data_IF_247802145998
#
_entry.id   IF_247802145998
#
_cell.length_a   1.000
_cell.length_b   1.000
_cell.length_c   1.000
_cell.angle_alpha   90.00
_cell.angle_beta   90.00
_cell.angle_gamma   90.00
#
_symmetry.space_group_name_H-M   'P 1'
#
loop_
_entity.id
_entity.type
_entity.pdbx_description
1 polymer ?
#
# COMPACT_ATOMS: atom_id res chain seq x y z
N UNK A 1 2.35 -89.62 24.89
CA UNK A 1 2.20 -90.17 23.69
C UNK A 1 2.61 -89.08 22.55
N UNK A 2 3.35 -89.28 21.22
CA UNK A 2 3.50 -88.62 20.30
C UNK A 2 4.31 -87.26 20.06
N UNK A 3 5.82 -87.35 19.67
CA UNK A 3 6.91 -86.63 18.97
C UNK A 3 5.59 -86.49 17.78
N UNK A 4 6.27 -84.71 17.01
CA UNK A 4 7.52 -84.74 16.27
C UNK A 4 7.70 -83.29 15.67
N UNK A 5 8.75 -83.63 15.17
CA UNK A 5 9.57 -81.82 14.75
C UNK A 5 9.10 -81.83 13.17
N UNK A 6 9.11 -80.16 12.98
CA UNK A 6 9.05 -79.94 11.67
C UNK A 6 9.73 -78.42 11.93
N UNK A 7 10.65 -78.88 11.28
CA UNK A 7 11.61 -77.01 10.71
C UNK A 7 11.11 -76.88 9.61
N UNK A 8 10.46 -75.61 9.48
CA UNK A 8 10.88 -74.88 7.76
C UNK A 8 11.25 -73.62 7.52
N UNK A 9 11.83 -73.31 6.84
CA UNK A 9 12.16 -72.26 6.35
C UNK A 9 11.30 -71.41 5.43
N UNK A 10 11.10 -69.97 5.98
CA UNK A 10 10.42 -69.03 4.36
C UNK A 10 11.18 -67.51 5.07
N UNK A 11 12.19 -67.41 3.47
CA UNK A 11 11.83 -65.88 3.68
C UNK A 11 11.72 -64.81 4.24
N UNK A 12 12.20 -63.57 4.94
CA UNK A 12 11.70 -62.38 5.14
C UNK A 12 11.60 -61.43 4.26
N UNK A 13 10.04 -60.84 4.08
CA UNK A 13 9.71 -60.04 3.55
C UNK A 13 9.10 -59.21 3.93
N UNK A 14 10.20 -58.06 4.46
CA UNK A 14 9.41 -56.79 4.71
C UNK A 14 9.34 -55.88 4.14
N UNK A 15 7.79 -55.88 4.21
CA UNK A 15 7.08 -54.42 3.47
C UNK A 15 7.51 -53.32 3.91
N UNK A 16 8.11 -52.41 3.46
CA UNK A 16 8.38 -51.05 3.81
C UNK A 16 7.11 -50.77 3.29
N UNK A 17 6.60 -49.71 4.32
CA UNK A 17 5.26 -49.19 4.21
C UNK A 17 5.88 -47.70 3.66
N UNK A 18 6.12 -47.52 2.77
CA UNK A 18 6.30 -45.99 2.51
C UNK A 18 5.05 -44.85 2.96
N UNK A 19 5.17 -44.36 4.33
CA UNK A 19 4.23 -43.36 4.37
C UNK A 19 4.82 -41.88 3.55
N UNK A 20 4.01 -41.91 2.71
CA UNK A 20 3.83 -40.39 1.92
C UNK A 20 3.29 -39.57 3.22
N UNK A 21 4.29 -38.45 3.19
CA UNK A 21 3.85 -37.74 3.82
C UNK A 21 2.95 -36.67 3.11
N UNK A 22 2.01 -36.60 3.38
CA UNK A 22 0.71 -36.02 3.05
C UNK A 22 1.11 -34.52 3.18
N UNK A 23 1.82 -33.30 2.82
CA UNK A 23 2.19 -32.10 2.78
C UNK A 23 0.41 -31.46 3.27
N UNK A 24 0.14 -31.50 4.50
CA UNK A 24 -0.87 -30.68 4.79
C UNK A 24 -0.66 -29.13 3.76
N UNK A 25 -1.62 -29.45 2.80
CA UNK A 25 -1.50 -28.03 2.65
C UNK A 25 -2.80 -26.94 3.14
N UNK A 26 -2.71 -26.37 4.79
CA UNK A 26 -3.17 -25.27 5.29
C UNK A 26 -4.11 -24.42 4.26
N UNK A 27 -4.87 -25.07 3.92
CA UNK A 27 -6.19 -24.53 2.91
C UNK A 27 -6.83 -23.18 3.67
N UNK A 28 -6.36 -22.85 4.61
CA UNK A 28 -6.86 -21.75 5.15
C UNK A 28 -5.82 -20.64 6.19
N UNK A 29 -5.96 -19.74 6.11
CA UNK A 29 -5.75 -18.63 7.03
C UNK A 29 -6.41 -18.29 8.11
N UNK A 30 -5.48 -17.89 8.90
CA UNK A 30 -6.19 -16.84 10.28
C UNK A 30 -5.53 -16.09 10.79
N UNK A 31 -6.55 -15.10 10.48
CA UNK A 31 -6.17 -13.65 10.30
C UNK A 31 -7.26 -13.41 11.73
N UNK A 32 -6.34 -12.37 12.44
CA UNK A 32 -7.07 -11.93 14.06
C UNK A 32 -8.08 -12.82 14.58
N UNK A 33 -7.85 -14.21 15.02
CA UNK A 33 -9.05 -14.90 14.90
C UNK A 33 -10.07 -15.39 14.28
N UNK A 34 -10.05 -14.73 12.99
CA UNK A 34 -11.22 -15.51 11.74
C UNK A 34 -10.14 -16.74 11.06
N UNK A 35 -10.96 -17.65 10.93
CA UNK A 35 -10.39 -18.45 9.65
C UNK A 35 -11.08 -18.26 8.20
N UNK A 36 -10.02 -17.73 7.17
CA UNK A 36 -10.69 -17.68 5.63
C UNK A 36 -9.85 -18.37 5.22
N UNK A 37 -10.68 -19.20 3.55
CA UNK A 37 -10.51 -19.74 2.96
C UNK A 37 -9.12 -19.55 1.97
N UNK A 38 -7.87 -19.80 1.68
CA UNK A 38 -7.53 -19.37 1.05
C UNK A 38 -7.88 -20.34 -0.49
N UNK A 39 -7.85 -19.29 -1.65
CA UNK A 39 -8.13 -19.66 -3.08
C UNK A 39 -6.60 -18.86 -4.12
N UNK A 40 -6.63 -19.11 -5.21
CA UNK A 40 -6.01 -18.82 -6.24
C UNK A 40 -5.56 -17.28 -6.22
N UNK A 41 -6.25 -16.32 -5.45
CA UNK A 41 -5.88 -15.30 -5.58
C UNK A 41 -5.24 -14.60 -3.79
N UNK A 42 -4.97 -15.53 -2.85
CA UNK A 42 -4.57 -15.16 -1.53
C UNK A 42 -2.93 -15.18 -1.90
N UNK A 43 -2.43 -14.06 -1.25
CA UNK A 43 -1.25 -13.64 -1.36
C UNK A 43 -0.98 -12.89 -0.33
N UNK A 44 -1.33 -12.96 1.19
CA UNK A 44 -0.78 -12.85 2.40
C UNK A 44 -0.08 -13.52 2.82
N UNK A 45 1.27 -12.74 3.43
CA UNK A 45 2.51 -13.53 4.09
C UNK A 45 2.80 -13.73 5.41
N UNK A 46 2.93 -14.55 6.34
CA UNK A 46 2.89 -14.52 7.44
C UNK A 46 3.27 -13.30 8.59
N UNK A 47 4.55 -12.62 7.58
CA UNK A 47 4.89 -11.25 8.22
C UNK A 47 3.99 -9.95 7.83
N UNK A 48 3.16 -10.29 6.68
CA UNK A 48 1.87 -9.02 6.67
C UNK A 48 0.48 -9.78 7.92
N UNK A 49 0.65 -11.11 8.24
CA UNK A 49 -0.48 -11.33 9.49
C UNK A 49 0.41 -10.55 10.74
N UNK A 50 1.86 -10.59 10.99
CA UNK A 50 2.02 -10.45 12.31
C UNK A 50 1.89 -8.44 12.46
N UNK A 51 1.66 -7.94 11.16
CA UNK A 51 1.35 -6.54 11.29
C UNK A 51 0.38 -6.05 11.64
N UNK A 52 -1.09 -7.25 11.35
CA UNK A 52 -2.06 -7.23 11.97
C UNK A 52 -2.42 -7.18 13.68
N UNK A 53 -2.96 -6.34 14.63
CA UNK A 53 -3.24 -7.09 15.51
C UNK A 53 -3.62 -5.41 16.59
N UNK A 54 -4.54 -4.12 15.91
CA UNK A 54 -4.83 -3.28 16.84
C UNK A 54 -6.67 -3.89 17.25
N UNK A 55 -7.12 -4.66 16.43
CA UNK A 55 -8.68 -5.11 17.19
C UNK A 55 -9.58 -4.57 16.83
N UNK A 56 -9.23 -3.27 16.44
CA UNK A 56 -10.38 -2.32 16.03
C UNK A 56 -10.94 -2.27 14.38
N UNK A 57 -10.48 -3.05 13.79
CA UNK A 57 -10.94 -3.18 12.50
C UNK A 57 -12.12 -4.89 12.15
N UNK A 58 -12.55 -5.71 13.38
CA UNK A 58 -13.48 -6.63 13.45
C UNK A 58 -14.47 -5.91 13.69
N UNK A 59 -14.26 -4.83 14.60
CA UNK A 59 -15.59 -4.53 14.71
C UNK A 59 -16.24 -3.57 13.64
N UNK A 60 -17.57 -4.29 12.94
CA UNK A 60 -18.26 -3.75 11.56
C UNK A 60 -18.55 -2.32 12.22
N UNK A 61 -18.53 -1.59 10.93
CA UNK A 61 -18.77 0.28 11.21
C UNK A 61 -17.53 0.95 11.96
N UNK A 62 -16.31 0.11 12.37
CA UNK A 62 -15.18 1.10 13.11
C UNK A 62 -13.90 1.63 11.99
N UNK A 63 -13.72 2.91 12.26
CA UNK A 63 -13.25 3.72 10.96
C UNK A 63 -11.86 3.01 10.64
N UNK A 64 -11.08 1.92 11.81
CA UNK A 64 -10.22 1.75 11.54
C UNK A 64 -9.75 -0.12 11.19
N UNK A 65 -11.03 -0.48 10.33
CA UNK A 65 -10.90 -1.61 9.34
C UNK A 65 -9.94 -2.01 7.71
N UNK A 66 -9.28 -2.16 8.48
CA UNK A 66 -8.45 -2.42 7.03
C UNK A 66 -8.49 -3.68 6.10
N UNK A 67 -9.33 -4.69 6.31
CA UNK A 67 -10.11 -5.41 5.93
C UNK A 67 -11.30 -5.17 5.48
N UNK A 68 -11.05 -4.88 4.11
CA UNK A 68 -12.56 -4.17 3.18
C UNK A 68 -12.34 -5.30 2.37
N UNK A 69 -13.87 -5.29 1.44
CA UNK A 69 -14.41 -6.27 0.51
C UNK A 69 -14.15 -5.26 -0.59
N UNK A 70 -13.94 -5.84 -1.65
CA UNK A 70 -13.68 -5.41 -3.26
C UNK A 70 -14.30 -4.22 -3.83
N UNK A 71 -15.75 -3.82 -3.47
CA UNK A 71 -16.29 -3.35 -3.69
C UNK A 71 -16.66 -1.82 -2.73
N UNK A 72 -16.05 -1.90 -1.68
CA UNK A 72 -15.76 -0.64 -0.55
C UNK A 72 -14.21 -0.22 -1.39
N UNK A 73 -13.43 -0.94 -1.46
CA UNK A 73 -11.92 -0.29 -1.87
C UNK A 73 -11.69 0.18 -3.34
N UNK A 74 -13.11 0.09 -4.38
CA UNK A 74 -12.58 0.68 -5.57
C UNK A 74 -14.00 0.35 -6.30
N UNK A 75 -14.90 -0.64 -6.15
CA UNK A 75 -16.32 -0.19 -7.01
C UNK A 75 -17.13 1.21 -6.53
N UNK A 76 -17.04 1.48 -5.09
CA UNK A 76 -18.03 2.30 -4.52
C UNK A 76 -17.14 4.08 -4.62
N UNK A 77 -16.22 3.68 -4.97
CA UNK A 77 -15.18 4.47 -5.87
C UNK A 77 -15.02 4.77 -7.31
N UNK A 78 -15.99 3.81 -7.86
CA UNK A 78 -15.82 4.24 -9.44
C UNK A 78 -14.82 3.60 -10.52
N UNK A 79 -14.12 3.10 -9.40
CA UNK A 79 -12.60 2.38 -10.22
C UNK A 79 -12.88 1.39 -11.31
N UNK A 80 -12.81 1.34 -12.14
CA UNK A 80 -13.08 0.39 -13.40
C UNK A 80 -12.31 -1.08 -13.18
N UNK A 81 -13.10 -2.14 -13.50
CA UNK A 81 -12.83 -3.33 -13.21
C UNK A 81 -11.21 -3.69 -13.67
N UNK A 82 -10.89 -3.47 -15.16
CA UNK A 82 -9.70 -3.70 -15.53
C UNK A 82 -8.92 -2.14 -15.09
N UNK A 83 -8.83 -1.70 -14.39
CA UNK A 83 -8.13 -0.47 -13.76
C UNK A 83 -6.62 -1.13 -13.10
N UNK A 84 -5.69 -0.82 -13.88
CA UNK A 84 -4.35 -1.32 -13.19
C UNK A 84 -4.32 -1.33 -11.78
N UNK A 85 -5.27 -0.54 -10.64
CA UNK A 85 -5.03 -0.39 -9.22
C UNK A 85 -5.37 -1.36 -8.53
N UNK A 86 -5.98 -2.47 -9.55
CA UNK A 86 -7.17 -3.70 -9.24
C UNK A 86 -5.87 -5.22 -9.36
N UNK A 87 -4.74 -4.69 -10.55
CA UNK A 87 -3.53 -5.89 -10.14
C UNK A 87 -3.32 -6.65 -8.90
N UNK A 88 -3.17 -7.95 -8.99
CA UNK A 88 -2.47 -8.89 -7.63
C UNK A 88 -1.16 -8.60 -7.42
N UNK A 89 -0.37 -8.12 -8.26
CA UNK A 89 0.81 -7.59 -8.33
C UNK A 89 0.91 -5.99 -7.42
N UNK A 90 -0.09 -5.54 -7.37
CA UNK A 90 -0.10 -4.32 -6.14
C UNK A 90 -0.57 -3.85 -5.22
N UNK A 91 -1.70 -4.89 -5.18
CA UNK A 91 -2.41 -4.98 -3.68
C UNK A 91 -2.45 -6.48 -3.20
N UNK A 92 -2.86 -6.59 -2.05
CA UNK A 92 -3.11 -7.39 -0.99
C UNK A 92 -4.17 -7.89 -0.68
N UNK A 93 -4.10 -8.76 -1.61
CA UNK A 93 -6.03 -9.57 -1.53
C UNK A 93 -5.66 -10.90 -0.10
N UNK A 94 -7.03 -10.99 0.51
CA UNK A 94 -6.74 -12.21 1.26
C UNK A 94 -7.90 -13.40 -0.06
N UNK A 95 -8.50 -12.44 -1.03
CA UNK A 95 -9.39 -14.03 -1.72
C UNK A 95 -10.37 -12.84 -2.43
N UNK A 96 -10.41 -13.61 -3.32
CA UNK A 96 -10.97 -13.11 -4.94
C UNK A 96 -11.71 -11.53 -4.38
N UNK A 97 -12.67 -11.58 -3.18
CA UNK A 97 -13.53 -10.44 -2.73
C UNK A 97 -13.16 -9.67 -1.75
N UNK A 98 -11.84 -10.23 -1.36
CA UNK A 98 -11.46 -9.08 0.11
C UNK A 98 -10.29 -8.41 0.24
N UNK A 99 -9.83 -7.89 0.18
CA UNK A 99 -8.11 -7.22 0.22
C UNK A 99 -7.81 -6.28 1.50
N UNK A 100 -7.01 -6.18 1.82
CA UNK A 100 -6.88 -5.51 2.53
C UNK A 100 -6.63 -3.88 2.26
N UNK A 101 -6.87 -2.73 2.81
CA UNK A 101 -7.07 -1.51 1.97
C UNK A 101 -5.78 -0.93 2.01
N UNK A 102 -5.89 -0.65 0.09
CA UNK A 102 -4.88 -0.13 -0.41
C UNK A 102 -4.85 1.44 -0.19
N UNK A 103 -6.10 2.40 0.12
CA UNK A 103 -6.00 3.86 0.27
C UNK A 103 -7.14 4.12 1.41
N UNK A 104 -6.97 5.03 2.27
CA UNK A 104 -8.63 5.34 3.37
C UNK A 104 -9.87 6.09 2.68
N UNK A 105 -9.39 6.20 1.38
CA UNK A 105 -10.44 6.59 0.52
C UNK A 105 -11.60 5.64 0.28
N UNK A 106 -11.15 4.54 0.75
CA UNK A 106 -12.31 2.95 0.69
C UNK A 106 -13.33 3.09 1.75
N UNK A 107 -12.78 4.45 2.77
CA UNK A 107 -14.10 4.45 3.74
C UNK A 107 -15.56 5.37 3.28
N UNK A 108 -14.58 6.83 2.50
CA UNK A 108 -15.49 7.55 1.96
C UNK A 108 -17.03 6.84 1.52
N UNK A 109 -17.56 6.42 0.89
CA UNK A 109 -19.03 6.22 0.76
C UNK A 109 -19.74 5.97 1.84
N UNK A 110 -19.35 5.03 2.64
CA UNK A 110 -19.75 4.27 3.77
C UNK A 110 -19.92 5.45 4.72
N UNK A 111 -19.06 5.95 5.14
CA UNK A 111 -19.13 7.28 6.07
C UNK A 111 -20.26 8.17 5.87
N UNK A 112 -20.39 9.13 4.27
CA UNK A 112 -20.96 9.31 4.04
C UNK A 112 -22.30 8.70 3.64
N UNK A 113 -22.39 7.71 3.60
CA UNK A 113 -24.05 7.07 3.95
C UNK A 113 -24.45 6.91 5.22
N UNK A 114 -23.52 7.47 6.01
CA UNK A 114 -23.89 7.42 7.80
C UNK A 114 -24.45 8.74 8.07
N UNK A 115 -24.44 9.60 7.16
CA UNK A 115 -24.75 10.90 6.80
C UNK A 115 -23.64 11.74 7.39
N UNK A 116 -22.38 11.68 7.58
CA UNK A 116 -21.75 12.55 8.00
C UNK A 116 -20.84 13.37 6.73
N UNK A 117 -20.98 14.50 7.21
CA UNK A 117 -20.57 15.18 5.48
C UNK A 117 -18.98 16.32 5.75
N UNK A 118 -18.30 15.76 7.20
CA UNK A 118 -17.30 16.53 7.26
C UNK A 118 -16.46 15.23 8.34
N UNK A 119 -15.16 14.72 7.72
CA UNK A 119 -14.55 13.58 8.65
C UNK A 119 -13.47 13.52 7.92
N UNK A 120 -12.10 13.32 9.06
CA UNK A 120 -11.08 12.64 8.81
C UNK A 120 -10.77 11.20 9.01
N UNK A 121 -10.23 10.45 8.04
CA UNK A 121 -10.15 8.88 8.17
C UNK A 121 -8.46 8.74 8.16
N UNK A 122 -7.80 8.37 9.23
CA UNK A 122 -6.51 8.03 9.88
C UNK A 122 -6.26 6.69 9.88
N UNK A 123 -5.54 6.04 8.96
CA UNK A 123 -5.20 4.99 8.71
C UNK A 123 -3.82 3.95 8.09
N UNK A 124 -3.58 3.08 8.82
CA UNK A 124 -2.82 2.28 8.02
C UNK A 124 -3.12 1.67 6.54
N UNK A 125 -2.23 1.75 5.61
CA UNK A 125 -2.92 0.76 4.09
C UNK A 125 -1.62 -0.17 3.69
N UNK A 126 -2.11 -0.82 2.54
CA UNK A 126 -1.08 -1.90 2.64
C UNK A 126 -1.11 -1.87 0.99
N UNK A 127 0.07 -1.58 -0.02
CA UNK A 127 0.24 -2.11 -1.01
C UNK A 127 1.49 -2.62 -1.81
N UNK A 128 1.59 -3.51 -2.37
CA UNK A 128 2.64 -3.88 -3.23
C UNK A 128 3.69 -3.03 -3.88
N UNK A 129 4.97 -2.75 -3.52
CA UNK A 129 5.59 -2.03 -4.06
C UNK A 129 6.80 -2.19 -3.99
N UNK A 130 7.67 -1.16 -4.64
CA UNK A 130 9.22 -1.59 -4.89
C UNK A 130 10.22 -1.95 -3.49
N UNK A 131 11.24 -2.22 -3.20
CA UNK A 131 12.36 -2.13 -1.58
C UNK A 131 13.16 -1.05 -1.72
N UNK A 132 12.77 0.48 -1.69
CA UNK A 132 13.87 1.53 -0.95
C UNK A 132 13.63 2.11 -0.17
N UNK A 133 13.91 3.48 -0.32
CA UNK A 133 14.40 4.64 0.91
C UNK A 133 12.26 5.30 1.70
N UNK A 134 11.83 5.03 0.23
CA UNK A 134 10.38 5.61 0.11
C UNK A 134 8.79 4.90 0.09
N UNK A 135 9.66 3.92 -0.19
CA UNK A 135 8.51 2.79 -0.78
C UNK A 135 8.48 1.44 0.57
N UNK A 136 7.03 1.23 1.66
CA UNK A 136 7.14 0.12 2.57
C UNK A 136 6.02 -0.54 2.23
N UNK A 137 5.51 -1.86 2.77
CA UNK A 137 4.07 -2.80 2.20
C UNK A 137 3.06 -2.13 2.84
N UNK A 138 3.28 -1.36 4.25
CA UNK A 138 2.29 -0.70 4.89
C UNK A 138 2.75 0.61 5.24
N UNK A 139 1.46 1.55 4.98
CA UNK A 139 2.25 3.26 5.39
C UNK A 139 0.82 3.99 6.00
N UNK A 140 0.65 4.70 6.34
CA UNK A 140 -0.37 5.35 6.75
C UNK A 140 -0.62 6.57 5.93
N UNK A 141 -1.78 6.65 5.91
CA UNK A 141 -2.37 7.82 5.13
C UNK A 141 -4.17 8.38 6.03
N UNK A 142 -4.09 9.45 6.02
CA UNK A 142 -5.06 10.78 6.08
C UNK A 142 -5.97 10.91 5.12
N UNK A 143 -7.24 10.65 4.96
CA UNK A 143 -8.02 11.17 3.79
C UNK A 143 -9.03 12.58 4.71
N UNK A 144 -9.42 13.62 4.16
CA UNK A 144 -10.37 14.36 4.34
C UNK A 144 -11.73 14.55 3.19
N UNK A 145 -13.05 14.72 4.04
CA UNK A 145 -13.76 14.96 3.03
C UNK A 145 -14.76 15.91 3.93
N UNK A 146 -15.43 16.85 2.72
CA UNK A 146 -16.51 17.55 3.31
C UNK A 146 -17.43 17.52 2.44
N UNK A 147 -18.32 18.05 2.60
CA UNK A 147 -19.66 18.36 2.07
C UNK A 147 -20.34 19.21 2.44
N UNK A 148 -20.99 19.78 1.38
CA UNK A 148 -21.57 21.45 1.82
C UNK A 148 -22.79 20.93 0.39
N UNK A 149 -24.19 21.89 1.19
CA UNK A 149 -25.54 22.50 0.90
C UNK A 149 -25.06 23.53 0.03
N UNK A 150 -26.20 23.92 -1.03
CA UNK A 150 -26.11 25.51 -1.49
C UNK A 150 -25.98 26.21 -0.46
N UNK A 151 -26.57 26.68 0.45
CA UNK A 151 -26.60 27.44 1.51
C UNK A 151 -24.67 27.57 2.09
N UNK A 152 -24.31 26.57 2.10
CA UNK A 152 -22.99 26.51 2.91
C UNK A 152 -21.77 26.85 1.26
N UNK A 153 -22.28 26.92 0.59
CA UNK A 153 -21.37 27.12 -0.70
C UNK A 153 -21.67 28.65 -0.80
N UNK A 154 -22.90 29.10 -1.01
CA UNK A 154 -23.20 30.06 -1.74
C UNK A 154 -23.44 31.21 -0.58
N UNK A 155 -23.05 30.90 1.15
CA UNK A 155 -23.12 32.07 2.18
C UNK A 155 -22.32 33.22 2.00
N UNK A 156 -21.47 33.71 0.84
CA UNK A 156 -20.94 34.82 1.14
C UNK A 156 -21.21 35.35 -0.31
N UNK A 157 -21.70 34.93 -1.04
CA UNK A 157 -22.46 35.44 -2.31
C UNK A 157 -23.67 36.27 -2.06
N UNK A 158 -23.22 37.18 -2.76
CA UNK A 158 -24.43 38.21 -3.11
C UNK A 158 -25.76 37.88 -3.95
N UNK A 159 -27.23 37.78 -3.91
CA UNK A 159 -28.10 37.17 -4.78
C UNK A 159 -27.70 35.79 -4.69
N UNK A 160 -27.76 34.96 -3.90
CA UNK A 160 -27.33 33.65 -3.79
C UNK A 160 -28.61 32.74 -3.85
N UNK A 161 -29.52 33.15 -3.91
CA UNK A 161 -30.69 32.93 -3.78
C UNK A 161 -31.06 32.10 -5.40
N UNK A 162 -30.99 32.70 -6.60
CA UNK A 162 -30.58 32.01 -8.33
C UNK A 162 -29.74 30.95 -8.48
N UNK A 163 -28.61 30.82 -7.51
CA UNK A 163 -27.41 30.03 -7.39
C UNK A 163 -27.81 28.30 -7.40
N UNK A 164 -27.31 27.47 -7.67
CA UNK A 164 -27.49 26.04 -7.80
C UNK A 164 -26.63 25.08 -7.70
N UNK A 165 -26.34 23.82 -6.82
CA UNK A 165 -25.05 23.85 -7.04
C UNK A 165 -24.96 22.65 -8.55
N UNK A 166 -26.00 22.51 -8.94
CA UNK A 166 -26.20 21.44 -9.79
C UNK A 166 -27.11 22.05 -11.61
N UNK A 167 -26.75 21.93 -12.20
CA UNK A 167 -27.54 22.27 -13.37
C UNK A 167 -28.00 20.74 -14.26
N UNK A 168 -28.97 20.85 -15.79
CA UNK A 168 -29.54 19.92 -16.03
C UNK A 168 -28.84 20.08 -17.29
N UNK A 169 -28.25 19.12 -17.78
CA UNK A 169 -28.11 18.58 -19.28
C UNK A 169 -26.02 19.54 -19.47
N UNK A 170 -25.72 19.20 -18.73
CA UNK A 170 -24.38 20.10 -18.75
C UNK A 170 -23.70 18.84 -19.20
N UNK A 171 -22.46 19.07 -20.14
CA UNK A 171 -21.40 18.62 -20.58
C UNK A 171 -19.96 18.65 -19.49
N UNK A 172 -19.65 17.34 -19.19
CA UNK A 172 -18.44 17.42 -18.28
C UNK A 172 -17.21 17.89 -19.22
N UNK A 173 -16.35 18.64 -18.45
CA UNK A 173 -14.75 19.79 -19.31
C UNK A 173 -14.20 19.19 -18.25
N UNK A 174 -12.78 19.61 -18.56
CA UNK A 174 -11.31 19.94 -17.39
C UNK A 174 -11.96 20.51 -16.37
N UNK A 175 -13.04 21.48 -16.50
CA UNK A 175 -13.24 22.21 -15.15
C UNK A 175 -14.19 21.86 -14.28
N UNK A 176 -15.33 20.90 -14.47
CA UNK A 176 -16.46 20.63 -14.08
C UNK A 176 -17.08 19.15 -14.60
N UNK A 177 -17.48 17.98 -14.07
CA UNK A 177 -18.68 17.49 -13.95
C UNK A 177 -19.56 18.10 -14.55
N UNK A 178 -20.00 17.02 -15.69
CA UNK A 178 -21.30 17.39 -16.67
C UNK A 178 -22.89 18.34 -15.62
N UNK A 179 -23.17 17.58 -14.52
CA UNK A 179 -24.33 17.58 -13.35
C UNK A 179 -23.58 18.78 -12.63
N UNK A 180 -22.71 19.29 -12.38
CA UNK A 180 -22.19 20.62 -11.69
C UNK A 180 -21.79 21.93 -12.02
N UNK A 181 -22.78 23.20 -11.72
CA UNK A 181 -22.99 24.45 -12.08
C UNK A 181 -21.24 24.61 -12.23
N UNK A 182 -20.67 25.60 -12.99
CA UNK A 182 -19.22 26.21 -12.57
C UNK A 182 -19.17 26.99 -11.90
N UNK A 183 -19.90 27.86 -11.24
CA UNK A 183 -19.89 28.40 -10.17
C UNK A 183 -19.49 27.43 -8.59
N UNK A 184 -20.30 26.89 -8.60
CA UNK A 184 -20.49 25.75 -7.50
C UNK A 184 -18.94 25.11 -7.41
N UNK A 185 -18.21 24.25 -8.72
CA UNK A 185 -17.12 23.83 -8.81
C UNK A 185 -16.08 25.17 -7.82
N UNK A 186 -16.00 26.29 -8.59
CA UNK A 186 -15.10 27.21 -8.46
C UNK A 186 -14.85 27.79 -7.26
N UNK A 187 -16.19 27.68 -6.61
CA UNK A 187 -15.93 28.19 -5.13
C UNK A 187 -15.58 26.94 -4.60
N UNK A 188 -16.18 25.67 -4.81
CA UNK A 188 -15.41 24.45 -3.83
C UNK A 188 -14.02 24.02 -4.23
N UNK A 189 -13.21 24.48 -5.64
CA UNK A 189 -12.15 24.55 -6.19
C UNK A 189 -11.38 25.82 -5.12
N UNK A 190 -11.80 26.47 -5.04
CA UNK A 190 -10.73 27.87 -4.32
C UNK A 190 -10.30 27.50 -2.91
N UNK A 191 -11.83 27.00 -2.27
CA UNK A 191 -11.78 26.46 -0.60
C UNK A 191 -10.97 25.30 -0.74
N UNK A 192 -10.64 24.36 -1.20
CA UNK A 192 -10.35 23.01 -1.14
C UNK A 192 -8.67 23.64 -1.43
N UNK A 193 -8.39 24.30 -2.47
CA UNK A 193 -6.90 24.60 -2.74
C UNK A 193 -6.57 25.81 -1.70
N UNK A 194 -7.07 26.47 -1.06
CA UNK A 194 -7.15 26.90 0.39
C UNK A 194 -6.62 26.83 1.37
N UNK A 195 -7.61 25.50 1.35
CA UNK A 195 -7.63 24.67 3.10
C UNK A 195 -6.02 23.96 2.78
N UNK A 196 -5.52 23.10 1.61
CA UNK A 196 -4.34 22.63 1.52
C UNK A 196 -3.11 23.51 1.37
N UNK A 197 -3.20 24.55 0.74
CA UNK A 197 -1.57 25.50 0.65
C UNK A 197 -1.82 26.10 2.42
N UNK A 198 -3.12 26.19 2.99
CA UNK A 198 -2.76 26.53 4.32
C UNK A 198 -2.38 25.67 5.34
N UNK A 199 -2.40 24.32 5.05
CA UNK A 199 -2.09 22.95 5.77
C UNK A 199 -0.41 23.15 5.53
N UNK A 200 -0.12 23.26 3.77
CA UNK A 200 1.15 23.04 3.51
C UNK A 200 2.38 24.43 4.26
N UNK A 201 1.66 25.28 4.19
CA UNK A 201 2.36 26.64 4.67
C UNK A 201 2.40 26.76 6.44
N UNK A 202 1.12 25.75 7.02
CA UNK A 202 1.01 25.49 8.40
C UNK A 202 2.68 24.41 8.88
N UNK A 203 2.67 23.73 7.86
CA UNK A 203 3.71 22.22 8.18
C UNK A 203 5.36 22.58 7.85
N UNK A 204 5.07 23.56 6.54
CA UNK A 204 6.39 23.31 5.87
C UNK A 204 7.06 25.05 6.25
N UNK A 205 6.17 26.08 7.01
CA UNK A 205 6.37 27.31 6.73
C UNK A 205 5.89 28.43 5.46
N UNK A 206 5.74 29.54 5.80
CA UNK A 206 4.49 30.62 4.99
C UNK A 206 5.75 30.69 3.81
N UNK A 207 6.71 30.20 3.61
CA UNK A 207 7.71 30.61 2.53
C UNK A 207 7.99 29.62 1.75
N UNK A 208 7.24 28.58 1.81
CA UNK A 208 6.88 27.41 0.98
C UNK A 208 6.59 27.19 -0.24
N UNK A 209 7.72 27.30 -1.55
CA UNK A 209 7.38 26.65 -2.72
C UNK A 209 5.97 25.84 -3.07
N UNK A 210 5.20 25.79 -3.51
CA UNK A 210 4.45 24.91 -4.04
C UNK A 210 3.82 24.64 -5.65
N UNK A 211 2.93 24.29 -6.17
CA UNK A 211 2.69 23.88 -7.12
C UNK A 211 1.32 23.12 -7.28
N UNK A 212 -0.03 22.94 -8.12
CA UNK A 212 -0.71 22.36 -8.61
C UNK A 212 -0.48 20.97 -9.63
N UNK A 213 -0.27 20.39 -10.13
CA UNK A 213 -0.88 19.12 -10.39
C UNK A 213 -2.05 18.89 -11.29
N UNK A 214 -2.40 19.22 -12.71
CA UNK A 214 -3.81 18.38 -12.83
C UNK A 214 -3.56 17.18 -13.20
N UNK A 215 -4.77 16.24 -12.80
CA UNK A 215 -4.36 14.60 -12.37
C UNK A 215 -5.37 13.85 -12.64
N UNK A 216 -5.48 12.61 -12.90
CA UNK A 216 -6.75 11.65 -12.78
C UNK A 216 -7.28 10.66 -11.59
N UNK A 217 -8.47 10.67 -10.87
CA UNK A 217 -9.06 10.31 -10.20
C UNK A 217 -9.93 9.52 -10.62
N UNK A 218 -10.40 8.25 -10.41
CA UNK A 218 -11.85 8.13 -10.60
C UNK A 218 -13.11 8.69 -9.82
N UNK A 219 -12.32 8.85 -8.55
CA UNK A 219 -13.54 9.49 -7.66
C UNK A 219 -13.37 10.55 -6.72
N UNK A 220 -12.84 11.65 -8.53
CA UNK A 220 -12.96 12.68 -8.32
C UNK A 220 -12.64 13.41 -9.44
N UNK A 221 -13.71 14.81 -9.98
CA UNK A 221 -13.12 15.62 -11.09
C UNK A 221 -13.93 17.01 -10.66
N UNK A 222 -13.15 17.71 -11.16
CA UNK A 222 -11.48 18.15 -11.45
C UNK A 222 -11.03 17.39 -10.32
N UNK A 223 -9.44 16.81 -10.41
CA UNK A 223 -8.40 16.61 -9.88
C UNK A 223 -7.07 16.75 -9.96
N UNK A 224 -6.52 17.19 -8.93
CA UNK A 224 -4.95 17.71 -8.63
C UNK A 224 -4.26 17.00 -7.53
N UNK A 225 -3.23 17.16 -7.84
CA UNK A 225 -2.15 17.03 -6.72
C UNK A 225 -1.71 18.07 -6.46
N UNK A 226 -0.97 18.09 -5.10
CA UNK A 226 -0.44 19.25 -4.70
C UNK A 226 1.05 18.66 -4.10
N UNK A 227 1.98 19.46 -4.90
CA UNK A 227 4.02 19.38 -5.06
C UNK A 227 3.88 20.42 -4.27
N UNK A 228 5.16 19.82 -3.04
CA UNK A 228 6.18 20.80 -2.55
C UNK A 228 7.38 21.55 -3.07
N UNK A 229 8.04 22.32 -3.28
CA UNK A 229 9.73 22.02 -3.61
C UNK A 229 10.15 22.20 -2.49
N UNK A 230 11.19 20.88 -2.08
CA UNK A 230 11.74 20.76 -0.53
C UNK A 230 13.18 19.68 -1.46
N UNK A 231 14.25 20.47 -0.73
CA UNK A 231 15.47 19.92 -1.39
C UNK A 231 15.99 19.63 -2.81
N UNK A 232 15.24 20.62 -3.24
CA UNK A 232 15.75 20.73 -4.45
C UNK A 232 15.03 20.39 -5.71
N UNK A 233 13.64 19.56 -5.25
CA UNK A 233 13.24 18.67 -5.73
C UNK A 233 11.21 18.68 -5.49
N UNK A 234 10.40 18.94 -6.46
CA UNK A 234 8.83 18.74 -6.22
C UNK A 234 8.69 17.21 -5.77
N UNK A 235 7.87 17.56 -4.85
CA UNK A 235 7.60 16.17 -4.19
C UNK A 235 6.29 16.35 -3.98
N UNK A 236 5.22 15.53 -4.43
CA UNK A 236 3.83 15.56 -4.20
C UNK A 236 3.51 15.05 -2.72
N UNK A 237 2.83 15.92 -2.04
CA UNK A 237 2.36 15.86 -0.77
C UNK A 237 0.89 15.21 -0.65
N UNK A 238 0.05 15.09 -1.63
CA UNK A 238 -0.92 14.64 -1.65
C UNK A 238 -2.05 14.72 -3.33
N UNK A 239 -2.97 14.11 -2.99
CA UNK A 239 -4.05 14.33 -4.11
C UNK A 239 -5.59 14.64 -3.12
N UNK A 240 -6.14 14.94 -4.41
CA UNK A 240 -7.55 16.05 -3.71
C UNK A 240 -8.39 15.91 -5.09
N UNK A 241 -9.32 16.33 -4.95
CA UNK A 241 -10.36 16.74 -5.91
C UNK A 241 -12.12 17.29 -5.49
N UNK A 242 -12.52 17.31 -6.82
CA UNK A 242 -14.03 17.50 -6.51
C UNK A 242 -14.92 16.44 -6.51
N UNK A 243 -15.51 15.88 -5.59
CA UNK A 243 -15.98 14.17 -5.80
C UNK A 243 -16.71 14.08 -6.59
N UNK A 244 -16.93 12.59 -6.93
CA UNK A 244 -17.60 12.47 -8.49
C UNK A 244 -19.36 12.40 -7.78
N UNK A 245 -20.26 13.22 -8.30
CA UNK A 245 -21.60 13.31 -7.72
C UNK A 245 -22.50 12.18 -7.59
N UNK A 246 -21.98 11.08 -8.64
CA UNK A 246 -22.38 9.96 -8.43
C UNK A 246 -22.14 9.09 -6.87
N UNK A 247 -20.89 9.09 -6.65
CA UNK A 247 -20.65 8.38 -5.40
C UNK A 247 -21.37 9.38 -4.51
N UNK A 248 -21.83 10.29 -4.43
CA UNK A 248 -22.70 11.12 -3.43
C UNK A 248 -24.23 11.01 -3.47
N UNK A 249 -24.76 10.44 -4.67
CA UNK A 249 -25.98 10.38 -4.65
C UNK A 249 -26.59 8.57 -4.12
N UNK A 250 -25.18 7.54 -4.60
CA UNK A 250 -25.06 6.40 -4.28
C UNK A 250 -24.94 5.88 -2.51
N UNK A 251 -24.39 7.38 -2.01
CA UNK A 251 -24.18 7.46 -0.46
C UNK A 251 -25.49 8.39 0.12
N UNK A 252 -26.59 8.39 -0.77
CA UNK A 252 -27.42 9.46 0.51
C UNK A 252 -27.18 10.99 0.30
N UNK A 253 -26.01 11.33 -0.25
CA UNK A 253 -26.18 13.02 -0.16
C UNK A 253 -25.99 13.57 -1.76
N UNK A 254 -26.72 13.21 -2.41
CA UNK A 254 -27.01 13.55 -3.75
C UNK A 254 -27.25 14.97 -3.76
N UNK A 255 -27.84 15.57 -2.82
CA UNK A 255 -27.93 17.54 -2.74
C UNK A 255 -27.35 18.10 -2.48
N UNK A 256 -25.64 17.50 -1.78
CA UNK A 256 -24.71 18.02 -2.04
C UNK A 256 -23.53 18.04 -3.18
N UNK A 257 -22.60 19.16 -2.37
CA UNK A 257 -21.50 18.91 -3.45
C UNK A 257 -20.06 18.86 -2.72
N UNK A 258 -18.50 18.08 -2.68
CA UNK A 258 -17.67 18.09 -1.48
C UNK A 258 -16.87 18.08 -2.77
N UNK A 259 -15.48 18.01 -1.69
CA UNK A 259 -14.00 17.80 -2.09
C UNK A 259 -13.82 17.21 -0.83
N UNK A 260 -12.81 15.82 -1.67
CA UNK A 260 -11.86 15.10 -0.62
C UNK A 260 -10.25 15.65 -1.09
N UNK A 261 -9.29 15.03 -0.06
CA UNK A 261 -8.02 15.18 -0.23
C UNK A 261 -7.48 13.58 0.11
N UNK A 262 -6.11 13.05 0.28
CA UNK A 262 -5.61 11.46 0.89
C UNK A 262 -4.13 12.30 0.68
N UNK A 263 -3.71 12.28 2.02
CA UNK A 263 -1.92 12.58 1.81
C UNK A 263 -1.03 11.22 2.84
N UNK A 264 -0.18 10.80 2.08
CA UNK A 264 0.82 9.80 2.75
C UNK A 264 1.46 10.63 4.23
N UNK A 265 1.32 10.35 5.26
CA UNK A 265 1.84 10.67 6.42
C UNK A 265 3.37 10.44 6.27
N UNK A 266 3.90 9.09 6.03
CA UNK A 266 4.98 8.54 5.67
C UNK A 266 5.78 9.91 5.15
N UNK A 267 5.60 9.97 3.93
CA UNK A 267 6.50 11.08 3.11
C UNK A 267 6.28 12.72 3.57
N UNK A 268 5.16 12.68 3.64
CA UNK A 268 4.80 14.19 4.83
C UNK A 268 5.87 14.34 5.79
N UNK A 269 5.64 13.32 6.83
CA UNK A 269 7.07 12.94 8.35
C UNK A 269 8.36 13.34 7.58
N UNK A 270 8.43 12.02 6.08
CA UNK A 270 10.04 12.27 5.81
C UNK A 270 10.41 14.10 5.69
N UNK A 271 9.67 14.44 4.51
CA UNK A 271 9.88 16.11 4.64
C UNK A 271 9.85 17.05 5.88
N UNK A 272 9.36 16.78 6.91
CA UNK A 272 8.72 17.61 8.21
C UNK A 272 10.17 17.38 8.68
N UNK A 273 10.45 16.26 8.93
CA UNK A 273 11.63 15.84 9.93
C UNK A 273 12.88 15.74 9.44
N UNK A 274 13.48 15.59 8.29
CA UNK A 274 14.05 15.09 7.13
C UNK A 274 14.27 13.37 7.41
N UNK A 275 13.68 12.83 7.88
CA UNK A 275 13.75 11.05 8.14
C UNK A 275 14.07 10.81 6.13
N UNK A 276 15.31 9.88 6.08
CA UNK A 276 15.94 9.88 5.12
C UNK A 276 15.48 8.29 4.69
N UNK A 277 14.64 7.36 5.56
CA UNK A 277 14.45 6.25 5.27
C UNK A 277 12.90 5.81 6.23
N UNK A 278 11.91 5.39 5.04
CA UNK A 278 10.99 4.75 6.08
C UNK A 278 10.80 3.61 6.76
N UNK A 279 12.15 2.99 7.05
CA UNK A 279 11.82 2.06 7.63
C UNK A 279 12.60 2.13 9.23
N UNK A 280 12.68 3.92 9.34
CA UNK A 280 12.91 4.14 10.54
C UNK A 280 11.42 4.24 11.15
N UNK A 281 10.18 4.39 11.05
CA UNK A 281 9.16 4.35 11.11
C UNK A 281 8.88 3.22 11.92
N UNK A 282 9.58 1.91 11.48
CA UNK A 282 9.00 1.17 12.16
C UNK A 282 10.01 0.63 12.92
N UNK A 283 11.22 0.96 13.52
CA UNK A 283 12.40 0.82 14.15
C UNK A 283 11.79 1.00 15.65
N UNK A 284 12.36 -0.04 16.90
CA UNK A 284 12.59 0.05 18.04
C UNK A 284 13.66 0.69 19.24
N UNK A 285 14.60 1.38 17.81
CA UNK A 285 15.95 1.91 18.26
C UNK A 285 15.29 3.05 19.34
N UNK A 286 15.83 3.28 20.46
CA UNK A 286 15.38 4.37 21.77
C UNK A 286 15.69 5.56 20.89
N UNK A 287 16.85 5.55 20.33
CA UNK A 287 17.44 6.90 19.68
C UNK A 287 16.71 7.84 18.75
N UNK A 288 16.17 7.06 18.25
CA UNK A 288 15.14 8.06 16.80
C UNK A 288 13.82 7.87 18.13
N UNK A 289 13.32 6.81 18.89
CA UNK A 289 12.12 7.51 19.31
C UNK A 289 12.14 8.46 20.62
N UNK A 290 13.50 8.51 20.91
CA UNK A 290 13.14 9.46 22.27
C UNK A 290 12.85 11.01 21.37
N UNK A 291 13.51 11.43 20.20
CA UNK A 291 14.05 12.28 19.71
C UNK A 291 12.31 13.00 19.12
N UNK A 292 11.34 12.65 19.28
CA UNK A 292 9.82 12.44 18.37
C UNK A 292 9.10 12.58 19.96
N UNK A 293 9.40 12.80 21.36
CA UNK A 293 9.08 12.92 22.75
C UNK A 293 8.81 14.16 23.09
N UNK A 294 7.80 14.95 22.57
CA UNK A 294 8.02 16.28 22.81
C UNK A 294 6.79 16.31 23.44
N UNK A 295 6.81 17.34 24.03
CA UNK A 295 5.27 18.34 25.06
C UNK A 295 4.39 19.26 24.25
N UNK A 296 4.90 19.66 23.59
CA UNK A 296 4.07 20.57 22.18
C UNK A 296 4.36 19.78 20.83
N UNK A 297 3.28 19.68 20.36
CA UNK A 297 3.35 18.79 18.99
C UNK A 297 3.63 19.88 17.80
N UNK A 298 3.58 21.09 18.03
CA UNK A 298 4.46 22.04 17.31
C UNK A 298 5.62 22.27 17.42
N UNK A 299 6.08 21.68 18.15
CA UNK A 299 7.95 21.78 18.48
C UNK A 299 8.70 21.38 16.92
N UNK A 300 9.67 22.16 16.30
CA UNK A 300 9.89 22.13 15.14
C UNK A 300 11.25 20.73 15.73
N UNK A 301 11.14 19.46 15.15
CA UNK A 301 11.57 18.30 15.34
C UNK A 301 12.42 18.37 13.98
N UNK A 302 13.78 18.23 13.81
CA UNK A 302 14.94 17.41 13.02
C UNK A 302 15.34 16.53 13.46
N UNK A 303 15.32 15.29 12.61
CA UNK A 303 15.71 13.97 12.39
C UNK A 303 17.29 14.13 12.87
N UNK A 304 17.49 13.49 14.04
CA UNK A 304 19.41 13.63 13.87
C UNK A 304 19.88 12.04 13.73
N UNK A 305 20.88 11.93 12.74
CA UNK A 305 21.05 10.50 12.55
C UNK A 305 21.84 9.35 13.62
N UNK A 306 21.01 8.36 14.04
CA UNK A 306 21.37 7.16 14.94
C UNK A 306 22.46 6.83 13.65
N UNK A 307 23.40 5.77 14.46
CA UNK A 307 24.47 5.03 14.38
C UNK A 307 24.29 4.34 13.32
N UNK A 308 24.71 4.76 12.15
CA UNK A 308 24.58 3.82 10.40
C UNK A 308 26.05 2.76 10.53
N UNK A 309 24.98 1.54 10.68
CA UNK A 309 25.58 0.44 10.03
C UNK A 309 26.41 0.09 8.90
N UNK A 310 27.55 -0.42 8.26
CA UNK A 310 27.59 -0.83 6.76
C UNK A 310 26.96 -1.53 6.21
N UNK A 311 26.84 -1.36 4.40
CA UNK A 311 25.76 -2.22 4.13
C UNK A 311 26.91 -3.37 3.32
N UNK A 312 25.93 -4.31 3.03
CA UNK A 312 26.28 -5.68 2.21
C UNK A 312 25.59 -5.44 0.89
N UNK A 313 26.36 -5.94 -0.10
CA UNK A 313 26.05 -5.87 -1.79
C UNK A 313 25.55 -7.16 -2.48
N UNK A 314 24.47 -8.06 -2.37
CA UNK A 314 24.74 -9.19 -3.25
C UNK A 314 23.83 -9.40 -4.59
N UNK A 315 23.97 -10.19 -5.53
CA UNK A 315 23.45 -10.14 -6.56
C UNK A 315 22.76 -11.37 -6.68
N UNK A 316 21.79 -11.62 -7.28
CA UNK A 316 21.05 -12.49 -7.95
C UNK A 316 20.33 -12.10 -9.33
N UNK A 317 20.82 -13.25 -9.72
CA UNK A 317 20.05 -12.93 -11.31
C UNK A 317 19.51 -14.36 -11.52
N UNK A 318 18.21 -14.73 -12.77
CA UNK A 318 17.48 -15.57 -12.89
C UNK A 318 16.60 -15.27 -14.15
N UNK A 319 16.44 -16.27 -15.06
CA UNK A 319 15.35 -15.93 -15.89
C UNK A 319 14.40 -16.39 -15.17
N UNK A 320 12.91 -15.17 -16.30
CA UNK A 320 12.30 -15.62 -15.60
C UNK A 320 11.09 -16.94 -16.59
N UNK A 321 9.89 -17.00 -15.75
CA UNK A 321 9.28 -17.77 -16.26
C UNK A 321 8.53 -17.50 -17.81
N UNK A 322 8.02 -18.87 -18.64
CA UNK A 322 7.99 -18.78 -20.12
C UNK A 322 6.56 -18.08 -20.31
N UNK A 323 5.37 -18.39 -19.32
CA UNK A 323 4.12 -17.90 -18.67
C UNK A 323 4.02 -16.71 -18.70
N UNK A 324 5.47 -15.63 -18.32
CA UNK A 324 4.91 -14.18 -18.36
C UNK A 324 3.72 -14.32 -16.81
N UNK A 325 3.93 -14.96 -16.30
CA UNK A 325 3.89 -14.61 -14.97
C UNK A 325 3.89 -14.19 -13.44
N UNK A 326 5.34 -13.62 -14.17
CA UNK A 326 5.93 -12.72 -13.20
C UNK A 326 6.09 -11.59 -13.24
N UNK A 327 5.83 -10.91 -11.83
CA UNK A 327 5.77 -9.45 -11.72
C UNK A 327 7.14 -9.18 -10.30
N UNK A 328 7.85 -8.02 -11.22
CA UNK A 328 9.06 -7.51 -9.86
C UNK A 328 8.59 -7.67 -8.63
N UNK A 329 7.33 -7.25 -8.40
CA UNK A 329 6.40 -7.27 -6.98
C UNK A 329 6.74 -8.42 -6.32
N UNK A 330 6.11 -9.47 -7.12
CA UNK A 330 6.13 -10.91 -6.39
C UNK A 330 7.80 -11.09 -6.05
N UNK A 331 8.54 -11.06 -6.52
CA UNK A 331 9.95 -11.04 -6.26
C UNK A 331 10.49 -9.97 -5.13
N UNK A 332 10.08 -8.92 -4.67
CA UNK A 332 10.16 -7.87 -3.63
C UNK A 332 9.56 -8.27 -2.71
N UNK A 333 8.10 -9.02 -2.86
CA UNK A 333 7.59 -9.41 -1.79
C UNK A 333 7.97 -10.21 -0.88
N UNK A 334 8.57 -11.63 -1.76
CA UNK A 334 9.42 -12.52 -1.59
C UNK A 334 10.73 -12.34 -0.54
N UNK A 335 11.13 -11.05 -1.34
CA UNK A 335 12.82 -10.87 -0.42
C UNK A 335 12.20 -9.94 0.74
N UNK A 336 11.11 -8.99 0.85
CA UNK A 336 10.86 -8.87 2.10
C UNK A 336 10.47 -9.78 3.00
N UNK A 337 9.43 -10.92 2.77
CA UNK A 337 9.33 -12.17 3.59
C UNK A 337 10.53 -12.99 4.34
N UNK A 338 11.39 -13.08 3.15
CA UNK A 338 12.89 -13.69 3.87
C UNK A 338 13.71 -12.66 4.61
N UNK A 339 14.33 -11.39 4.12
CA UNK A 339 15.06 -10.57 4.61
C UNK A 339 14.30 -10.06 5.69
N UNK A 340 13.15 -9.21 5.79
CA UNK A 340 12.79 -8.63 7.04
C UNK A 340 13.52 -7.28 6.88
N UNK A 341 13.35 -6.47 8.04
CA UNK A 341 14.16 -5.64 8.21
C UNK A 341 15.63 -5.62 8.12
N UNK A 342 15.99 -6.74 7.68
CA UNK A 342 17.46 -6.76 7.41
C UNK A 342 17.95 -6.03 5.41
N UNK A 343 16.93 -6.41 4.77
CA UNK A 343 17.01 -5.40 3.28
C UNK A 343 16.81 -3.83 3.47
N UNK A 344 17.84 -3.25 3.22
CA UNK A 344 17.57 -1.62 2.69
C UNK A 344 16.58 -1.47 1.22
N UNK A 345 16.93 -2.00 0.51
CA UNK A 345 17.17 -2.13 -1.09
C UNK A 345 17.44 -3.11 -1.65
N UNK A 346 16.32 -3.05 -2.88
CA UNK A 346 16.39 -4.16 -4.14
C UNK A 346 16.43 -3.11 -5.35
N UNK A 347 17.64 -3.31 -6.12
CA UNK A 347 17.16 -2.60 -7.08
C UNK A 347 17.45 -3.55 -9.11
N UNK A 348 16.48 -3.79 -9.23
CA UNK A 348 16.83 -4.20 -10.91
C UNK A 348 18.25 -3.44 -11.69
N UNK A 349 19.38 -3.89 -11.28
CA UNK A 349 19.98 -4.10 -12.29
C UNK A 349 20.56 -3.95 -13.72
N UNK A 350 19.76 -5.49 -14.09
CA UNK A 350 19.75 -5.89 -15.57
C UNK A 350 18.68 -6.12 -16.24
N UNK A 351 18.07 -6.09 -17.28
CA UNK A 351 17.23 -6.95 -18.19
C UNK A 351 17.62 -7.25 -19.34
N UNK A 352 18.00 -8.85 -19.53
CA UNK A 352 18.58 -9.19 -20.55
C UNK A 352 17.40 -10.32 -21.23
N UNK A 353 17.69 -9.91 -22.68
CA UNK A 353 16.65 -10.97 -23.33
C UNK A 353 17.92 -11.99 -24.39
N UNK A 354 17.35 -13.25 -24.35
CA UNK A 354 18.80 -13.86 -25.06
C UNK A 354 17.96 -14.04 -26.65
N UNK A 355 19.06 -13.74 -27.25
CA UNK A 355 18.93 -13.43 -28.73
C UNK A 355 17.97 -14.46 -29.65
N UNK A 356 18.10 -16.14 -29.17
CA UNK A 356 17.93 -17.19 -29.63
C UNK A 356 16.69 -17.38 -29.23
N UNK A 357 16.88 -18.27 -27.85
CA UNK A 357 15.69 -18.74 -26.71
C UNK A 357 14.56 -17.49 -26.22
N UNK A 358 14.97 -16.05 -26.39
CA UNK A 358 14.02 -14.81 -26.24
C UNK A 358 13.67 -14.75 -24.79
N UNK A 359 14.37 -16.05 -24.00
CA UNK A 359 14.59 -15.67 -22.59
C UNK A 359 14.74 -14.49 -22.21
N UNK A 360 13.84 -13.61 -20.97
CA UNK A 360 14.50 -12.74 -20.29
C UNK A 360 14.68 -13.24 -18.92
N UNK A 361 16.12 -12.09 -18.84
CA UNK A 361 16.61 -12.75 -17.45
C UNK A 361 17.05 -11.32 -16.67
N UNK A 362 16.28 -11.51 -15.33
CA UNK A 362 16.47 -10.28 -14.59
C UNK A 362 17.42 -10.46 -13.30
N UNK A 363 18.70 -9.28 -13.38
CA UNK A 363 19.39 -9.10 -12.26
C UNK A 363 19.58 -8.10 -11.65
N UNK A 364 19.26 -8.95 -9.72
CA UNK A 364 19.01 -7.59 -8.88
C UNK A 364 20.17 -7.63 -7.75
N UNK A 365 20.17 -6.09 -7.52
CA UNK A 365 20.59 -6.49 -6.64
C UNK A 365 19.96 -5.94 -5.39
N UNK A 366 20.68 -6.97 -4.20
CA UNK A 366 19.66 -7.04 -2.84
C UNK A 366 20.81 -5.98 -1.87
N UNK A 367 20.66 -4.71 -1.60
CA UNK A 367 21.32 -4.19 -0.13
C UNK A 367 20.81 -4.59 0.98
N UNK A 368 21.93 -5.34 1.89
CA UNK A 368 21.67 -5.92 3.12
C UNK A 368 22.35 -4.73 4.02
N UNK A 369 21.34 -4.02 5.28
CA UNK A 369 21.44 -3.02 6.24
C UNK A 369 20.45 -3.09 7.46
N UNK A 370 20.57 -3.89 8.35
CA UNK A 370 19.97 -3.48 9.69
C UNK A 370 20.44 -2.23 10.21
N UNK A 371 18.74 -1.35 10.80
CA UNK A 371 19.18 -0.22 11.32
C UNK A 371 19.57 0.37 12.69
N UNK A 372 19.71 -1.24 13.82
CA UNK A 372 20.18 -1.28 14.79
C UNK A 372 21.38 -1.92 15.51
N UNK A 373 21.70 -2.50 14.44
CA UNK A 373 23.21 -3.87 14.14
C UNK A 373 24.14 -3.74 13.08
N UNK A 374 24.78 -4.16 12.91
CA UNK A 374 25.64 -4.85 12.15
C UNK A 374 25.75 -6.20 11.39
N UNK A 375 25.44 -6.31 10.18
CA UNK A 375 25.06 -7.72 10.11
C UNK A 375 26.47 -8.43 9.56
N UNK A 376 26.52 -9.46 10.28
CA UNK A 376 27.63 -10.40 9.55
C UNK A 376 28.02 -11.24 8.17
N UNK A 377 28.46 -11.46 7.35
CA UNK A 377 28.81 -11.78 6.02
C UNK A 377 28.00 -13.32 5.73
N UNK A 378 27.98 -14.02 7.21
CA UNK A 378 27.56 -15.53 7.11
C UNK A 378 26.07 -15.37 7.06
N UNK A 379 25.08 -14.38 7.71
CA UNK A 379 24.15 -14.27 8.12
C UNK A 379 23.37 -13.96 6.89
N UNK A 380 24.26 -12.48 6.25
CA UNK A 380 23.74 -12.18 4.71
C UNK A 380 23.71 -12.86 3.73
N UNK A 381 25.03 -14.16 3.82
CA UNK A 381 24.92 -15.40 2.41
C UNK A 381 23.61 -16.14 3.20
N UNK A 382 23.27 -16.36 4.39
CA UNK A 382 22.35 -17.30 4.34
C UNK A 382 21.24 -16.69 3.78
N UNK A 383 20.45 -15.30 4.56
CA UNK A 383 19.36 -14.72 3.83
C UNK A 383 19.46 -14.96 2.50
N UNK A 384 20.21 -14.52 1.64
CA UNK A 384 20.43 -14.40 0.33
C UNK A 384 20.26 -15.89 -0.72
N UNK A 385 20.68 -16.87 0.04
CA UNK A 385 20.55 -17.95 -0.22
C UNK A 385 19.03 -18.25 -0.40
N UNK A 386 18.53 -18.00 0.64
CA UNK A 386 16.87 -17.90 1.13
C UNK A 386 15.98 -17.60 0.05
N UNK A 387 16.47 -17.06 -0.12
CA UNK A 387 16.12 -15.67 -1.18
C UNK A 387 15.81 -16.33 -2.43
N UNK A 388 16.93 -17.00 -3.08
CA UNK A 388 17.54 -17.66 -4.04
C UNK A 388 16.48 -19.21 -4.40
N UNK A 389 17.10 -19.82 -3.61
CA UNK A 389 16.14 -21.21 -3.07
C UNK A 389 14.35 -21.04 -3.35
N UNK A 390 13.59 -19.81 -2.60
CA UNK A 390 12.51 -19.65 -2.74
C UNK A 390 11.73 -18.99 -3.82
N UNK A 391 12.71 -18.15 -4.27
CA UNK A 391 12.46 -17.47 -5.96
C UNK A 391 12.36 -18.30 -6.92
N UNK A 392 13.27 -19.49 -6.54
CA UNK A 392 13.32 -20.69 -7.73
C UNK A 392 11.68 -21.59 -7.56
N UNK A 393 11.31 -22.21 -6.05
CA UNK A 393 10.57 -22.90 -5.78
C UNK A 393 9.11 -21.55 -5.99
N UNK A 394 9.23 -20.77 -5.58
CA UNK A 394 7.54 -20.03 -5.77
C UNK A 394 7.32 -19.09 -6.96
N UNK A 395 8.25 -18.62 -7.19
CA UNK A 395 8.16 -17.73 -8.75
C UNK A 395 8.78 -18.86 -10.04
N UNK A 396 8.69 -20.14 -9.79
CA UNK A 396 9.14 -20.53 -11.20
C UNK A 396 10.27 -19.74 -11.70
N UNK A 397 11.43 -19.42 -11.67
CA UNK A 397 12.19 -18.31 -11.72
C UNK A 397 13.57 -19.68 -12.22
N UNK A 398 14.26 -19.47 -13.08
CA UNK A 398 15.46 -20.31 -12.75
C UNK A 398 16.47 -19.49 -12.48
N UNK A 399 17.60 -20.33 -11.78
CA UNK A 399 18.70 -19.04 -11.16
C UNK A 399 19.68 -19.28 -12.30
N UNK A 400 20.25 -18.08 -12.42
CA UNK A 400 21.46 -17.82 -13.58
C UNK A 400 22.85 -17.76 -12.91
N UNK A 401 22.63 -16.58 -11.90
CA UNK A 401 23.92 -16.52 -11.20
C UNK A 401 23.43 -16.11 -9.71
N UNK A 402 24.94 -16.57 -8.83
CA UNK A 402 24.57 -15.44 -7.43
C UNK A 402 25.84 -14.68 -7.01
N UNK A 403 25.97 -14.00 -7.05
CA UNK A 403 26.99 -13.22 -6.34
C UNK A 403 27.39 -12.34 -4.91
N UNK A 404 28.06 -13.35 -4.24
CA UNK A 404 28.17 -12.74 -2.60
C UNK A 404 29.19 -12.42 -2.35
#
# INVERSE_FOLDING_TARGET
MYTYIGRCSKRIFRRAFSIATQTVKNNEITLLDHTFPKDNWTNISENIISKLGRNLHISPYHPLSHIRQLAQNFDSLLVPENHPSRKKSDCYYINQNTILRAHTTAHQSELISMGLNNFLIVGDVYRKDEIDFTHYPVFHQADAVRLCTAEEVFQNVDNSNELKLFEHRGMETDEKQGCHALESVKIMEHELKNTLVGLAQTLFGSEIQYRWVQQYFPFTHPSWELEVHYNDQWIEILGCGIMRQEILQKSGAGERIGWAFGLGLERLAMCLYDIPNIRLFWSNDTGFLNQFKVEDPNTAIKYKPISVYPQCKNDISFWLPENKSYSSNDFYDLVRDIGEDRVEQVLLKDEYTHPETKKISHCYTIVYRHMERTLSKREVNNIHNQIAKRANEKLHVTLRGIKI
#
